data_IF_253435601351
#
_entry.id   IF_253435601351
#
_cell.length_a   1.000
_cell.length_b   1.000
_cell.length_c   1.000
_cell.angle_alpha   90.00
_cell.angle_beta   90.00
_cell.angle_gamma   90.00
#
_symmetry.space_group_name_H-M   'P 1'
#
loop_
_entity.id
_entity.type
_entity.pdbx_description
1 polymer ?
#
# COMPACT_ATOMS: atom_id res chain seq x y z
N UNK A 1 -6.70 38.76 10.78
CA UNK A 1 -7.64 37.40 10.35
C UNK A 1 -7.28 35.81 10.51
N UNK A 2 -8.36 35.60 10.36
CA UNK A 2 -8.72 34.37 11.66
C UNK A 2 -7.71 33.21 10.90
N UNK A 3 -6.86 33.08 10.01
CA UNK A 3 -6.00 32.24 9.11
C UNK A 3 -4.20 32.16 9.93
N UNK A 4 -4.15 33.41 10.16
CA UNK A 4 -2.79 33.42 10.97
C UNK A 4 -2.93 33.32 12.44
N UNK A 5 -4.04 33.39 13.30
CA UNK A 5 -4.14 32.65 14.72
C UNK A 5 -3.94 31.39 14.92
N UNK A 6 -4.32 30.43 14.11
CA UNK A 6 -4.01 28.95 14.08
C UNK A 6 -2.75 28.88 13.49
N UNK A 7 -1.76 29.25 12.77
CA UNK A 7 -0.52 28.98 12.95
C UNK A 7 0.52 29.69 13.72
N UNK A 8 0.06 30.38 15.09
CA UNK A 8 0.61 31.03 16.20
C UNK A 8 0.47 29.62 17.18
N UNK A 9 -0.71 29.50 17.26
CA UNK A 9 -1.30 28.23 18.33
C UNK A 9 -0.42 26.75 18.06
N UNK A 10 -0.06 26.58 17.17
CA UNK A 10 0.48 25.38 16.44
C UNK A 10 2.06 25.34 17.09
N UNK A 11 2.87 26.50 17.22
CA UNK A 11 4.29 26.68 17.55
C UNK A 11 4.25 26.62 19.44
N UNK A 12 3.55 26.73 20.24
CA UNK A 12 3.72 26.24 21.70
C UNK A 12 3.50 25.09 22.15
N UNK A 13 2.55 24.19 21.72
CA UNK A 13 2.72 22.85 22.54
C UNK A 13 3.40 21.68 22.07
N UNK A 14 4.53 21.53 20.80
CA UNK A 14 5.70 20.71 20.76
C UNK A 14 6.44 20.02 21.50
N UNK A 15 6.64 20.59 22.64
CA UNK A 15 7.77 20.18 23.38
C UNK A 15 7.11 18.84 24.57
N UNK A 16 5.90 18.91 25.06
CA UNK A 16 5.22 18.20 26.28
C UNK A 16 3.90 17.19 25.41
N UNK A 17 3.95 17.20 24.18
CA UNK A 17 2.78 16.29 24.08
C UNK A 17 4.02 14.86 23.53
N UNK A 18 5.49 14.53 23.27
CA UNK A 18 5.86 13.65 23.07
C UNK A 18 5.86 12.33 24.37
N UNK A 19 5.57 12.68 25.43
CA UNK A 19 5.56 12.12 26.63
C UNK A 19 3.95 11.11 27.24
N UNK A 20 3.23 12.12 26.57
CA UNK A 20 1.62 11.73 26.54
C UNK A 20 1.09 10.19 25.49
N UNK A 21 1.48 11.26 24.27
CA UNK A 21 1.40 9.84 22.99
C UNK A 21 1.58 8.41 23.47
N UNK A 22 2.37 8.14 24.01
CA UNK A 22 2.93 6.83 24.27
C UNK A 22 2.09 5.80 25.06
N UNK A 23 1.08 6.73 26.17
CA UNK A 23 0.85 5.97 27.41
C UNK A 23 -1.01 5.82 26.64
N UNK A 24 -1.78 7.40 25.30
CA UNK A 24 -2.54 6.86 25.17
C UNK A 24 -3.18 5.55 24.04
N UNK A 25 -1.68 5.77 23.74
CA UNK A 25 -1.71 4.21 22.78
C UNK A 25 -2.05 3.12 22.95
N UNK A 26 -1.51 3.06 24.00
CA UNK A 26 -1.78 1.67 25.13
C UNK A 26 -3.02 1.18 25.34
N UNK A 27 -3.93 2.30 25.64
CA UNK A 27 -5.76 1.92 26.19
C UNK A 27 -6.54 1.70 25.08
N UNK A 28 -6.34 2.91 23.82
CA UNK A 28 -6.98 2.45 22.95
C UNK A 28 -6.58 1.01 21.87
N UNK A 29 -5.75 0.17 21.85
CA UNK A 29 -5.67 -1.25 21.62
C UNK A 29 -6.04 -2.02 21.97
N UNK A 30 -6.79 -1.96 23.13
CA UNK A 30 -7.19 -2.74 24.17
C UNK A 30 -8.55 -2.84 23.33
N UNK A 31 -9.33 -2.15 23.51
CA UNK A 31 -11.09 -2.14 23.03
C UNK A 31 -10.96 -2.56 21.13
N UNK A 32 -9.95 -2.56 20.69
CA UNK A 32 -10.31 -3.17 19.17
C UNK A 32 -10.60 -4.68 19.07
N UNK A 33 -12.03 -4.48 19.21
CA UNK A 33 -12.80 -6.10 18.53
C UNK A 33 -12.50 -6.18 17.69
N UNK A 34 -11.38 -7.36 17.09
CA UNK A 34 -11.08 -7.45 15.32
C UNK A 34 -12.27 -7.97 15.15
N UNK A 35 -13.33 -8.57 15.82
CA UNK A 35 -14.14 -9.72 15.00
C UNK A 35 -15.54 -9.07 14.52
N UNK A 36 -15.50 -7.81 14.79
CA UNK A 36 -17.04 -7.09 14.17
C UNK A 36 -17.10 -6.26 13.09
N UNK A 37 -16.20 -6.95 12.33
CA UNK A 37 -15.45 -5.89 10.98
C UNK A 37 -15.50 -7.00 9.75
N UNK A 38 -15.18 -8.25 10.06
CA UNK A 38 -15.16 -9.18 9.29
C UNK A 38 -16.51 -9.66 8.58
N UNK A 39 -17.88 -9.44 8.58
CA UNK A 39 -19.01 -9.84 8.39
C UNK A 39 -19.83 -8.93 7.25
N UNK A 40 -19.06 -7.96 6.79
CA UNK A 40 -19.44 -7.37 5.64
C UNK A 40 -19.15 -7.92 4.38
N UNK A 41 -19.42 -9.15 3.90
CA UNK A 41 -19.39 -9.98 2.59
C UNK A 41 -20.63 -10.23 1.78
N UNK A 42 -21.76 -9.36 1.49
CA UNK A 42 -22.54 -10.01 0.76
C UNK A 42 -23.42 -8.33 -0.59
N UNK A 43 -22.74 -7.19 -0.39
CA UNK A 43 -22.91 -6.14 -1.11
C UNK A 43 -22.17 -5.71 -1.98
N UNK A 44 -21.77 -5.84 -2.43
CA UNK A 44 -20.28 -5.28 -3.46
C UNK A 44 -20.96 -5.60 -5.30
N UNK A 45 -22.23 -6.48 -5.54
CA UNK A 45 -22.59 -6.44 -6.94
C UNK A 45 -23.29 -4.63 -7.12
N UNK A 46 -24.10 -4.37 -5.88
CA UNK A 46 -24.66 -3.22 -6.37
C UNK A 46 -23.54 -1.53 -6.30
N UNK A 47 -22.79 -1.91 -5.94
CA UNK A 47 -21.36 -0.36 -6.00
C UNK A 47 -20.89 -0.18 -7.48
N UNK A 48 -20.75 -1.61 -8.11
CA UNK A 48 -20.16 -1.46 -9.39
C UNK A 48 -20.88 -0.57 -10.33
N UNK A 49 -21.90 -0.57 -10.37
CA UNK A 49 -23.04 -0.49 -11.38
C UNK A 49 -23.51 1.12 -11.26
N UNK A 50 -22.91 1.98 -9.84
CA UNK A 50 -23.67 3.23 -9.25
C UNK A 50 -22.23 3.75 -9.88
N UNK A 51 -21.13 3.14 -9.97
CA UNK A 51 -19.64 3.98 -9.86
C UNK A 51 -19.69 4.26 -11.40
N UNK A 52 -20.08 2.75 -12.26
CA UNK A 52 -19.61 3.42 -13.61
C UNK A 52 -20.66 4.64 -14.34
N UNK A 53 -21.62 4.71 -13.68
CA UNK A 53 -22.71 5.91 -13.89
C UNK A 53 -22.49 7.02 -13.30
N UNK A 54 -21.46 6.99 -12.35
CA UNK A 54 -21.02 8.45 -12.14
C UNK A 54 -19.72 8.96 -12.06
N UNK A 55 -18.88 7.78 -13.29
CA UNK A 55 -17.74 8.33 -14.28
C UNK A 55 -18.50 8.79 -15.57
N UNK A 56 -19.31 8.18 -16.03
CA UNK A 56 -20.20 8.83 -17.19
C UNK A 56 -20.37 10.18 -17.41
N UNK A 57 -20.80 10.60 -15.71
CA UNK A 57 -21.10 12.07 -15.67
C UNK A 57 -19.91 12.92 -15.59
N UNK A 58 -18.90 12.55 -15.08
CA UNK A 58 -17.83 13.16 -15.01
C UNK A 58 -16.91 13.34 -16.69
N UNK A 59 -17.23 12.92 -17.49
CA UNK A 59 -16.82 13.34 -18.82
C UNK A 59 -16.71 14.77 -19.16
N UNK A 60 -17.74 16.09 -18.73
CA UNK A 60 -18.13 17.38 -18.91
C UNK A 60 -16.94 17.86 -18.41
N UNK A 61 -16.39 17.68 -17.24
CA UNK A 61 -14.99 18.38 -16.48
C UNK A 61 -13.98 18.42 -16.69
N UNK A 62 -13.24 19.55 -17.09
CA UNK A 62 -12.02 20.11 -17.53
C UNK A 62 -11.11 18.85 -17.90
N UNK A 63 -10.75 18.49 -18.44
CA UNK A 63 -9.35 17.78 -18.84
C UNK A 63 -8.16 18.47 -18.09
N UNK A 64 -7.59 17.09 -17.06
CA UNK A 64 -6.99 17.08 -16.00
C UNK A 64 -5.29 18.14 -16.76
N UNK A 65 -5.16 18.78 -16.64
CA UNK A 65 -3.56 19.09 -17.46
C UNK A 65 -2.48 19.22 -16.16
N UNK A 66 -1.39 18.86 -17.11
CA UNK A 66 -0.11 18.89 -16.15
C UNK A 66 1.14 20.50 -16.93
N UNK A 67 1.72 20.67 -16.24
CA UNK A 67 1.95 21.75 -17.26
C UNK A 67 3.52 21.03 -17.15
N UNK A 68 4.23 19.83 -16.53
CA UNK A 68 5.59 19.81 -16.82
C UNK A 68 5.67 18.10 -16.33
N UNK A 69 5.71 17.70 -16.61
CA UNK A 69 6.82 15.95 -15.87
C UNK A 69 8.23 15.70 -15.47
N UNK A 70 8.55 16.68 -16.64
CA UNK A 70 10.20 16.63 -16.40
C UNK A 70 10.73 17.06 -15.40
N UNK A 71 10.22 17.25 -14.28
CA UNK A 71 10.99 17.61 -12.81
C UNK A 71 10.54 16.32 -11.81
N UNK A 72 9.68 15.24 -12.40
CA UNK A 72 9.28 14.19 -11.63
C UNK A 72 10.33 13.58 -11.30
N UNK A 73 10.06 12.73 -9.83
CA UNK A 73 11.21 11.93 -9.44
C UNK A 73 10.41 10.31 -8.88
N UNK A 74 11.31 9.51 -9.80
CA UNK A 74 10.87 8.15 -8.51
C UNK A 74 12.17 7.43 -8.06
N UNK A 75 12.17 7.74 -6.82
CA UNK A 75 13.23 7.56 -6.00
C UNK A 75 13.11 6.00 -5.45
N UNK A 76 14.24 5.69 -4.97
CA UNK A 76 14.27 3.96 -3.97
C UNK A 76 14.60 4.74 -2.77
N UNK A 77 13.71 4.34 -1.63
CA UNK A 77 14.22 4.73 -0.25
C UNK A 77 15.68 4.49 0.27
N UNK A 78 16.29 3.51 -0.85
CA UNK A 78 17.69 3.26 -0.06
C UNK A 78 18.92 4.68 -0.37
N UNK A 79 18.68 4.86 -1.37
CA UNK A 79 18.74 6.24 -2.02
C UNK A 79 18.27 7.54 -1.58
N UNK A 80 17.53 7.88 -0.62
CA UNK A 80 16.84 9.20 -0.28
C UNK A 80 17.82 9.21 1.02
N UNK A 81 18.66 8.31 2.01
CA UNK A 81 18.55 8.67 3.05
C UNK A 81 20.34 7.96 3.28
N UNK A 82 21.29 8.21 4.06
CA UNK A 82 22.62 7.19 4.86
C UNK A 82 21.95 6.35 5.73
N UNK A 83 22.76 5.03 5.28
CA UNK A 83 22.20 3.87 6.01
C UNK A 83 21.85 4.08 7.85
N UNK A 84 22.78 4.90 8.05
CA UNK A 84 22.86 5.59 9.67
C UNK A 84 21.41 5.82 9.85
N UNK A 85 20.99 6.78 9.36
CA UNK A 85 19.84 7.37 9.58
C UNK A 85 18.52 6.16 9.44
N UNK A 86 18.87 5.31 8.29
CA UNK A 86 17.65 4.23 8.18
C UNK A 86 17.52 3.22 8.95
N UNK A 87 18.83 3.01 9.89
CA UNK A 87 18.78 2.47 10.82
C UNK A 87 18.31 2.73 12.02
N UNK A 88 18.66 4.10 12.03
CA UNK A 88 17.92 4.64 13.26
C UNK A 88 16.52 4.37 13.70
N UNK A 89 15.95 5.19 12.19
CA UNK A 89 14.38 5.05 12.04
C UNK A 89 14.01 3.68 12.63
N UNK A 90 14.20 3.08 11.63
CA UNK A 90 13.88 1.70 12.12
C UNK A 90 13.86 0.87 13.55
N UNK A 91 15.14 1.31 14.32
CA UNK A 91 14.97 1.49 15.62
C UNK A 91 13.27 1.61 16.31
N UNK A 92 13.60 2.48 15.73
CA UNK A 92 12.05 3.12 16.43
C UNK A 92 10.91 2.59 16.14
N UNK A 93 10.82 2.19 14.73
CA UNK A 93 10.01 1.62 14.19
C UNK A 93 9.96 -0.22 14.85
N UNK A 94 10.61 -0.38 15.23
CA UNK A 94 10.34 -1.78 16.29
C UNK A 94 10.65 -1.64 17.15
N UNK A 95 10.48 -0.52 18.21
CA UNK A 95 10.35 -0.67 19.81
C UNK A 95 8.74 -0.30 19.28
N UNK A 96 8.04 -0.03 18.79
CA UNK A 96 6.70 0.34 18.46
C UNK A 96 5.87 -0.88 18.43
N UNK A 97 6.96 -1.71 17.36
CA UNK A 97 6.10 -2.95 16.89
C UNK A 97 6.27 -3.74 17.79
N UNK A 98 7.10 -3.62 18.86
CA UNK A 98 6.99 -4.61 20.18
C UNK A 98 6.19 -5.13 20.65
N UNK A 99 4.89 -3.61 20.78
CA UNK A 99 3.26 -4.24 21.31
C UNK A 99 2.41 -4.77 20.90
N UNK A 100 2.82 -4.59 19.54
CA UNK A 100 1.55 -5.27 18.46
C UNK A 100 2.46 -6.64 18.01
N UNK A 101 3.25 -7.24 18.54
CA UNK A 101 4.08 -9.14 18.21
C UNK A 101 3.11 -9.80 18.57
N UNK A 102 2.09 -10.13 19.38
CA UNK A 102 1.20 -10.94 19.25
C UNK A 102 0.19 -10.92 18.35
N UNK A 103 -0.59 -9.77 18.05
CA UNK A 103 -1.41 -9.32 17.40
C UNK A 103 -1.13 -9.93 15.70
N UNK A 104 0.42 -9.60 14.99
CA UNK A 104 0.51 -9.69 14.31
C UNK A 104 0.24 -11.28 13.69
N UNK A 105 1.20 -12.39 14.60
CA UNK A 105 1.46 -13.42 14.60
C UNK A 105 -0.14 -13.82 14.94
N UNK A 106 -1.30 -13.28 15.66
CA UNK A 106 -2.93 -14.06 15.31
C UNK A 106 -3.27 -13.59 14.04
N UNK A 107 -3.04 -12.57 13.11
CA UNK A 107 -3.55 -12.01 12.41
C UNK A 107 -2.84 -12.75 10.81
N UNK A 108 -1.59 -12.95 11.08
CA UNK A 108 -0.88 -13.68 9.82
C UNK A 108 -2.04 -15.25 10.27
N UNK A 109 -2.04 -15.81 11.05
CA UNK A 109 -2.28 -17.07 11.26
C UNK A 109 -3.68 -16.98 10.81
N UNK A 110 -4.81 -16.23 11.08
CA UNK A 110 -6.15 -16.16 10.48
C UNK A 110 -5.76 -16.30 8.95
N UNK A 111 -5.23 -15.28 8.32
CA UNK A 111 -4.81 -14.61 6.92
C UNK A 111 -4.38 -16.14 6.44
N UNK A 112 -3.75 -16.51 7.00
CA UNK A 112 -3.50 -18.09 6.69
C UNK A 112 -4.09 -19.22 6.11
N UNK A 113 -5.07 -18.96 7.55
CA UNK A 113 -5.97 -19.93 7.36
C UNK A 113 -7.03 -19.92 6.09
N UNK A 114 -7.73 -18.31 5.91
CA UNK A 114 -8.45 -18.24 5.21
C UNK A 114 -8.36 -18.23 3.32
N UNK A 115 -6.30 -18.13 3.43
CA UNK A 115 -5.79 -18.32 2.28
C UNK A 115 -6.17 -19.44 2.09
N UNK A 116 -5.34 -20.44 2.82
CA UNK A 116 -5.68 -22.07 2.72
C UNK A 116 -6.74 -22.42 2.14
N UNK A 117 -8.23 -21.91 2.93
CA UNK A 117 -9.39 -22.65 2.68
C UNK A 117 -10.24 -22.05 1.75
N UNK A 118 -9.57 -20.71 1.32
CA UNK A 118 -9.91 -20.40 -0.40
C UNK A 118 -9.01 -20.59 -1.88
N UNK A 119 -8.08 -21.91 -1.51
CA UNK A 119 -7.60 -22.41 -2.49
C UNK A 119 -8.00 -23.21 -3.27
N UNK A 120 -8.25 -23.36 -4.62
CA UNK A 120 -8.86 -24.34 -5.16
C UNK A 120 -8.52 -25.31 -5.16
N UNK A 121 -8.48 -26.76 -4.99
CA UNK A 121 -7.52 -27.88 -4.74
C UNK A 121 -7.75 -28.55 -6.06
N UNK A 122 -6.88 -28.86 -6.87
CA UNK A 122 -6.44 -29.59 -7.91
C UNK A 122 -6.24 -31.28 -8.03
N UNK A 123 -6.79 -31.86 -8.24
CA UNK A 123 -6.46 -33.42 -8.77
C UNK A 123 -5.52 -33.32 -9.66
N UNK A 124 -4.41 -34.09 -9.84
CA UNK A 124 -3.51 -34.68 -10.35
C UNK A 124 -4.00 -36.30 -10.66
N UNK A 125 -4.16 -36.39 -11.77
CA UNK A 125 -4.23 -37.81 -12.42
C UNK A 125 -3.54 -38.96 -12.65
N UNK A 126 -3.56 -40.04 -13.27
CA UNK A 126 -2.85 -41.01 -13.86
C UNK A 126 -1.44 -40.95 -12.92
N UNK A 127 -1.34 -41.39 -11.46
CA UNK A 127 -0.48 -41.50 -10.90
C UNK A 127 -0.18 -43.19 -10.66
N UNK A 128 1.03 -43.61 -10.07
CA UNK A 128 1.01 -44.83 -9.49
C UNK A 128 0.97 -45.00 -8.09
N UNK A 129 0.90 -43.93 -7.20
CA UNK A 129 1.08 -44.32 -5.76
C UNK A 129 -0.32 -42.76 -5.68
N UNK A 130 -1.21 -43.24 -4.89
CA UNK A 130 -1.74 -41.78 -4.09
C UNK A 130 -3.10 -42.39 -3.69
N UNK A 131 -4.41 -41.41 -3.73
CA UNK A 131 -5.83 -42.36 -3.44
C UNK A 131 -6.27 -42.92 -5.11
N UNK A 132 -6.57 -44.08 -4.81
CA UNK A 132 -7.23 -44.35 -5.82
C UNK A 132 -8.57 -43.41 -6.94
N UNK A 133 -8.45 -43.77 -7.73
CA UNK A 133 -9.53 -42.94 -8.91
C UNK A 133 -10.73 -44.01 -9.14
N UNK A 134 -11.90 -43.92 -8.67
CA UNK A 134 -12.69 -44.95 -8.65
C UNK A 134 -13.30 -45.63 -10.45
N UNK A 135 -13.54 -43.67 -11.08
CA UNK A 135 -13.93 -43.59 -12.50
C UNK A 135 -13.01 -44.13 -13.30
N UNK A 136 -11.70 -44.77 -12.95
CA UNK A 136 -10.86 -45.67 -13.38
C UNK A 136 -10.14 -46.72 -13.52
N UNK A 137 -11.02 -47.25 -12.39
CA UNK A 137 -10.92 -48.46 -11.97
C UNK A 137 -11.24 -50.04 -12.85
N UNK A 138 -11.92 -49.34 -14.42
CA UNK A 138 -11.79 -50.14 -15.41
C UNK A 138 -10.63 -50.92 -16.35
N UNK A 139 -9.61 -49.42 -16.20
CA UNK A 139 -8.66 -49.41 -16.43
C UNK A 139 -7.60 -50.86 -15.85
N UNK A 140 -7.40 -50.59 -14.61
CA UNK A 140 -6.60 -51.71 -13.88
C UNK A 140 -7.21 -53.57 -14.58
N UNK A 141 -8.67 -53.28 -14.35
CA UNK A 141 -9.07 -54.54 -14.89
C UNK A 141 -9.31 -55.24 -16.45
N UNK A 142 -8.26 -54.11 -17.28
CA UNK A 142 -8.06 -54.14 -18.37
C UNK A 142 -6.68 -54.80 -18.42
N UNK A 143 -6.13 -54.07 -18.37
CA UNK A 143 -4.24 -53.61 -18.30
C UNK A 143 -3.74 -53.78 -16.83
N UNK A 144 -3.64 -54.48 -16.38
CA UNK A 144 -2.62 -55.08 -14.70
C UNK A 144 -1.24 -54.11 -14.60
N UNK A 145 -1.01 -54.14 -15.86
CA UNK A 145 0.64 -53.86 -15.77
C UNK A 145 0.78 -52.16 -16.08
N UNK A 146 -0.10 -51.35 -16.44
CA UNK A 146 0.16 -50.04 -16.47
C UNK A 146 -1.07 -49.30 -15.60
N UNK A 147 -1.43 -49.68 -14.48
CA UNK A 147 -2.37 -49.56 -13.64
C UNK A 147 -1.85 -48.30 -12.83
N UNK A 148 -2.12 -46.94 -13.96
CA UNK A 148 -2.14 -45.11 -13.52
C UNK A 148 -3.48 -44.64 -12.79
N UNK A 149 -4.01 -45.32 -12.13
CA UNK A 149 -5.59 -45.53 -11.52
C UNK A 149 -5.08 -44.38 -10.21
N UNK A 150 -4.35 -43.73 -9.81
CA UNK A 150 -4.48 -43.17 -8.63
C UNK A 150 -4.19 -41.41 -9.00
N UNK A 151 -4.82 -41.28 -7.89
CA UNK A 151 -4.86 -39.52 -7.82
C UNK A 151 -4.58 -39.17 -6.78
N UNK A 152 -3.64 -37.93 -6.77
CA UNK A 152 -3.14 -37.00 -5.98
C UNK A 152 -3.91 -35.53 -5.76
N UNK A 153 -4.04 -34.69 -4.58
CA UNK A 153 -4.51 -33.73 -4.28
C UNK A 153 -3.29 -32.61 -4.42
N UNK A 154 -3.17 -32.21 -5.39
CA UNK A 154 -1.90 -31.09 -5.84
C UNK A 154 -2.45 -29.30 -5.03
N UNK A 155 -1.88 -29.32 -4.14
CA UNK A 155 -2.09 -27.76 -3.57
C UNK A 155 -1.57 -26.92 -4.85
N UNK A 156 -2.03 -26.10 -5.31
CA UNK A 156 -2.33 -25.16 -6.05
C UNK A 156 -1.36 -23.62 -5.18
N UNK A 157 -0.14 -23.62 -5.04
CA UNK A 157 0.83 -22.94 -4.41
C UNK A 157 -0.17 -21.30 -4.99
N UNK A 158 -0.79 -20.68 -3.76
CA UNK A 158 -1.59 -18.94 -4.03
C UNK A 158 -0.37 -18.26 -4.64
N UNK A 159 0.67 -18.35 -5.60
CA UNK A 159 1.58 -17.51 -5.74
C UNK A 159 1.08 -16.42 -6.81
N UNK A 160 0.03 -16.42 -7.10
CA UNK A 160 -0.26 -15.44 -8.23
C UNK A 160 -1.00 -14.18 -7.82
N UNK A 161 -0.80 -14.20 -6.41
CA UNK A 161 -1.44 -12.26 -5.92
C UNK A 161 -0.13 -11.73 -5.84
N UNK A 162 -0.63 -10.32 -6.21
CA UNK A 162 0.11 -8.81 -5.58
C UNK A 162 -0.58 -8.46 -5.07
N UNK A 163 0.04 -7.42 -3.77
CA UNK A 163 -0.80 -6.16 -3.45
C UNK A 163 0.15 -5.13 -3.23
N UNK A 164 -0.28 -4.22 -4.12
CA UNK A 164 0.71 -2.69 -3.77
C UNK A 164 -0.10 -1.98 -2.64
N UNK A 165 0.72 -1.95 -1.65
CA UNK A 165 0.30 -0.63 -0.58
C UNK A 165 0.70 0.66 -0.78
N UNK A 166 -0.22 1.82 -1.73
CA UNK A 166 0.44 2.65 -1.69
C UNK A 166 -0.12 3.76 -0.34
N UNK A 167 0.88 4.58 0.41
CA UNK A 167 1.06 5.37 1.00
C UNK A 167 1.55 6.97 0.83
N UNK A 168 0.87 7.73 1.49
CA UNK A 168 0.58 8.86 1.45
C UNK A 168 1.88 9.25 2.61
N UNK A 169 2.33 10.06 1.87
CA UNK A 169 3.89 11.09 2.81
C UNK A 169 3.51 11.91 2.65
N UNK A 170 2.09 12.70 2.94
CA UNK A 170 1.75 14.22 2.77
C UNK A 170 2.32 14.59 4.16
N UNK A 171 2.16 16.12 4.81
CA UNK A 171 2.25 17.00 5.92
C UNK A 171 1.31 16.66 6.83
N UNK A 172 0.13 16.40 6.60
CA UNK A 172 -0.95 16.12 7.35
C UNK A 172 -1.07 14.18 7.77
N UNK A 173 -0.15 14.02 7.37
CA UNK A 173 0.35 12.40 7.73
C UNK A 173 1.09 12.18 8.61
N UNK A 174 1.91 13.46 8.96
CA UNK A 174 2.92 13.64 10.04
C UNK A 174 2.56 13.64 11.74
N UNK A 175 3.29 12.35 12.68
CA UNK A 175 3.14 11.71 13.59
C UNK A 175 2.19 11.14 13.62
N UNK A 176 1.47 10.97 14.39
CA UNK A 176 0.83 9.45 14.60
C UNK A 176 -0.07 9.04 13.33
N UNK A 177 -0.30 9.63 12.55
CA UNK A 177 -0.92 8.76 11.30
C UNK A 177 0.14 8.11 10.12
N UNK A 178 1.43 8.71 9.94
CA UNK A 178 2.34 7.97 9.08
C UNK A 178 2.66 7.27 9.98
N UNK A 179 3.08 6.66 11.23
CA UNK A 179 2.96 6.18 12.34
C UNK A 179 2.42 4.44 12.29
N UNK A 180 1.18 4.93 12.44
CA UNK A 180 0.37 3.98 12.04
C UNK A 180 0.43 2.83 10.76
N UNK A 181 0.53 4.04 9.99
CA UNK A 181 0.37 3.71 8.37
C UNK A 181 1.95 2.98 7.82
N UNK A 182 3.23 3.22 8.64
CA UNK A 182 4.19 2.31 8.52
C UNK A 182 4.30 1.07 9.54
N UNK A 183 3.68 1.20 10.50
CA UNK A 183 3.15 -0.37 10.73
C UNK A 183 2.64 -0.91 10.45
N UNK A 184 1.42 -0.46 9.99
CA UNK A 184 0.68 -1.32 9.00
C UNK A 184 1.07 -2.38 7.68
N UNK A 185 1.86 -1.33 6.85
CA UNK A 185 2.59 -1.63 5.78
C UNK A 185 3.76 -2.99 6.39
N UNK A 186 4.60 -2.20 7.17
CA UNK A 186 5.63 -3.47 8.10
C UNK A 186 4.72 -4.37 8.72
N UNK A 187 3.44 -4.69 9.01
CA UNK A 187 3.05 -5.91 9.29
C UNK A 187 2.24 -6.44 8.19
N UNK A 188 1.38 -5.98 7.53
CA UNK A 188 0.79 -6.48 6.24
C UNK A 188 1.93 -7.04 5.44
N UNK A 189 3.07 -6.33 4.99
CA UNK A 189 4.48 -6.71 4.17
C UNK A 189 4.81 -8.55 4.84
N UNK A 190 5.00 -8.26 6.17
CA UNK A 190 5.42 -9.92 7.22
C UNK A 190 4.42 -10.29 6.66
N UNK A 191 2.91 -10.69 6.96
CA UNK A 191 2.16 -11.32 6.55
C UNK A 191 1.96 -11.97 5.48
N UNK A 192 1.54 -11.16 4.57
CA UNK A 192 1.15 -11.53 2.89
C UNK A 192 2.44 -12.19 2.62
N UNK A 193 4.00 -11.96 3.03
CA UNK A 193 4.52 -12.36 2.22
C UNK A 193 4.80 -13.78 3.31
N UNK A 194 4.52 -14.39 4.63
CA UNK A 194 4.48 -15.73 4.86
C UNK A 194 3.53 -16.87 3.94
N UNK A 195 2.41 -16.08 3.52
CA UNK A 195 1.15 -16.35 3.02
C UNK A 195 1.31 -17.10 1.12
N UNK A 196 2.96 -16.99 0.56
CA UNK A 196 2.98 -16.46 -0.50
C UNK A 196 2.77 -15.52 -1.53
N UNK A 197 2.15 -14.24 -0.89
CA UNK A 197 2.09 -13.15 -1.46
C UNK A 197 3.18 -12.37 -1.92
N UNK A 198 2.99 -11.67 -3.02
CA UNK A 198 3.80 -11.15 -3.68
C UNK A 198 3.69 -9.83 -2.98
N UNK A 199 4.36 -8.95 -1.94
CA UNK A 199 3.97 -7.17 -1.68
C UNK A 199 4.76 -6.07 -2.12
N UNK A 200 4.25 -4.80 -2.62
CA UNK A 200 5.03 -3.78 -2.98
C UNK A 200 4.32 -2.56 -1.97
N UNK A 201 5.57 -2.02 -1.73
CA UNK A 201 4.75 -0.90 -0.98
C UNK A 201 5.57 0.43 -1.29
N UNK A 202 4.78 1.19 -1.91
CA UNK A 202 5.11 2.74 -2.56
C UNK A 202 4.93 3.62 -1.73
N UNK A 203 5.36 4.99 -1.85
CA UNK A 203 4.54 6.23 -1.33
C UNK A 203 4.88 7.40 -2.34
N UNK A 204 4.20 8.12 -1.90
CA UNK A 204 4.01 9.04 -2.84
C UNK A 204 3.83 10.89 -1.94
N UNK A 205 4.62 11.79 -2.41
CA UNK A 205 4.90 12.89 -1.87
C UNK A 205 5.09 14.17 -2.85
N UNK A 206 5.57 15.18 -2.71
CA UNK A 206 5.98 16.19 -3.46
C UNK A 206 7.44 16.59 -3.18
N UNK A 207 8.06 17.04 -4.28
CA UNK A 207 9.90 17.40 -3.92
C UNK A 207 9.64 18.76 -2.97
N UNK A 208 9.26 19.42 -3.25
CA UNK A 208 9.09 20.58 -2.65
C UNK A 208 7.65 21.01 -2.05
N UNK A 209 7.89 22.28 -0.73
CA UNK A 209 6.14 22.66 -0.45
C UNK A 209 5.76 23.91 -1.24
N UNK A 210 4.64 24.32 -1.38
CA UNK A 210 4.24 24.79 -2.34
C UNK A 210 4.71 25.41 -3.91
N UNK A 211 4.94 23.86 -4.34
CA UNK A 211 5.55 24.25 -6.01
C UNK A 211 7.04 23.83 -5.71
N UNK A 212 7.66 23.78 -7.06
CA UNK A 212 9.01 23.24 -7.45
C UNK A 212 9.44 24.15 -8.48
N UNK A 213 10.19 23.30 -9.30
CA UNK A 213 11.04 23.66 -10.53
C UNK A 213 10.17 24.24 -12.00
N UNK A 214 8.88 23.26 -11.59
CA UNK A 214 7.92 23.76 -12.58
C UNK A 214 7.12 24.90 -12.16
N UNK A 215 6.86 25.17 -11.39
CA UNK A 215 6.32 26.62 -10.67
C UNK A 215 7.06 27.65 -10.87
N UNK A 216 8.39 27.48 -10.88
CA UNK A 216 9.82 28.35 -10.73
C UNK A 216 9.43 28.90 -12.70
N UNK A 217 9.50 27.31 -13.45
CA UNK A 217 9.89 27.42 -14.59
C UNK A 217 8.64 28.25 -15.46
N UNK A 218 6.74 28.17 -14.81
CA UNK A 218 5.89 28.53 -15.01
C UNK A 218 6.09 30.06 -15.18
N UNK A 219 6.75 30.35 -13.98
CA UNK A 219 7.10 31.93 -13.91
C UNK A 219 7.89 32.77 -14.27
N UNK A 220 8.65 31.84 -15.03
CA UNK A 220 9.46 33.03 -16.31
C UNK A 220 9.16 32.89 -17.56
N UNK A 221 8.20 31.58 -17.66
CA UNK A 221 7.00 31.99 -18.96
C UNK A 221 6.06 32.99 -19.13
N UNK A 222 5.69 34.12 -18.50
CA UNK A 222 5.29 34.39 -17.86
C UNK A 222 3.39 34.09 -17.62
N UNK A 223 3.42 33.33 -16.76
CA UNK A 223 2.20 33.07 -15.73
C UNK A 223 0.96 32.24 -17.28
N UNK A 224 1.05 31.56 -17.78
CA UNK A 224 0.07 31.42 -18.84
C UNK A 224 -1.18 30.71 -17.63
N UNK A 225 -2.47 31.00 -17.82
CA UNK A 225 -3.43 31.17 -17.70
C UNK A 225 -4.01 28.94 -17.44
N UNK A 226 -4.61 29.10 -16.43
CA UNK A 226 -4.14 27.42 -16.31
C UNK A 226 -3.89 26.47 -16.72
N UNK A 227 -2.44 26.84 -16.06
CA UNK A 227 -1.45 25.82 -16.27
C UNK A 227 -1.40 23.94 -15.89
N UNK A 228 -2.22 23.92 -14.76
CA UNK A 228 -2.37 22.39 -14.67
C UNK A 228 -1.51 22.36 -13.17
N UNK A 229 -0.89 20.93 -13.17
CA UNK A 229 -0.12 20.98 -11.99
C UNK A 229 1.12 21.75 -12.15
N UNK A 230 1.46 22.69 -11.22
CA UNK A 230 2.87 23.27 -11.17
C UNK A 230 3.70 22.85 -9.93
N UNK A 231 3.42 21.43 -9.33
CA UNK A 231 4.31 20.75 -8.38
C UNK A 231 4.81 19.37 -9.11
N UNK A 232 6.26 19.90 -8.37
CA UNK A 232 6.98 18.07 -8.62
C UNK A 232 6.57 16.82 -7.98
N UNK A 233 6.48 15.87 -8.55
CA UNK A 233 6.16 14.96 -7.83
C UNK A 233 7.03 14.03 -7.17
N UNK A 234 7.08 13.30 -6.30
CA UNK A 234 7.98 12.37 -5.49
C UNK A 234 7.41 11.50 -5.05
N UNK A 235 7.80 10.33 -6.32
CA UNK A 235 7.30 9.36 -5.86
C UNK A 235 8.26 7.77 -5.26
N UNK A 236 8.36 6.78 -4.11
CA UNK A 236 8.89 6.15 -2.79
C UNK A 236 8.85 4.91 -3.17
N UNK A 237 9.88 4.09 -3.87
CA UNK A 237 9.77 3.00 -3.79
C UNK A 237 10.38 2.66 -2.32
N UNK A 238 9.60 2.14 -1.48
CA UNK A 238 10.13 1.50 -0.03
C UNK A 238 10.53 -0.25 -0.09
N UNK A 239 9.61 -0.65 -0.93
CA UNK A 239 9.82 -2.03 -1.18
C UNK A 239 9.27 -2.37 -2.47
N UNK A 240 10.41 -3.43 -3.59
CA UNK A 240 9.77 -3.73 -4.73
C UNK A 240 8.69 -4.70 -4.67
N UNK A 241 8.02 -5.16 -5.01
CA UNK A 241 7.70 -6.63 -4.98
C UNK A 241 8.24 -7.88 -5.25
N UNK A 242 9.45 -7.79 -5.62
CA UNK A 242 10.25 -9.23 -6.00
C UNK A 242 11.21 -9.01 -4.90
N UNK A 243 11.45 -8.10 -3.84
CA UNK A 243 12.67 -8.12 -2.93
C UNK A 243 11.89 -8.85 -1.55
N UNK A 244 12.36 -9.70 -0.87
CA UNK A 244 11.92 -9.83 0.57
C UNK A 244 11.31 -8.94 1.63
N UNK A 245 10.78 -9.15 2.64
CA UNK A 245 10.63 -8.35 3.65
C UNK A 245 11.93 -7.82 3.89
N UNK A 246 12.61 -9.30 4.55
CA UNK A 246 13.79 -8.87 5.19
C UNK A 246 15.00 -7.76 4.98
N UNK A 247 14.71 -8.06 3.55
CA UNK A 247 16.22 -6.81 3.16
C UNK A 247 15.58 -5.44 2.76
N UNK A 248 14.36 -5.79 2.65
CA UNK A 248 13.37 -3.92 2.53
C UNK A 248 13.58 -2.96 3.61
N UNK A 249 12.94 -3.89 5.03
CA UNK A 249 12.56 -3.72 6.42
C UNK A 249 12.98 -2.68 7.05
N UNK A 250 14.36 -2.18 6.73
CA UNK A 250 15.10 -0.71 6.79
C UNK A 250 14.29 0.02 6.27
N UNK A 251 14.02 0.15 4.90
CA UNK A 251 13.36 1.27 4.20
C UNK A 251 11.94 1.89 4.60
N UNK A 252 11.08 0.62 5.25
CA UNK A 252 10.13 1.07 5.64
C UNK A 252 10.30 2.79 6.87
N UNK A 253 11.38 2.00 7.83
CA UNK A 253 11.84 2.48 8.75
C UNK A 253 11.87 4.38 8.52
N UNK A 254 12.06 4.99 6.92
CA UNK A 254 12.25 6.39 6.60
C UNK A 254 10.68 6.98 6.27
N UNK A 255 9.78 5.78 6.21
CA UNK A 255 8.53 7.02 6.61
C UNK A 255 8.27 8.06 7.46
N UNK A 256 8.80 7.38 8.68
CA UNK A 256 9.04 8.32 9.87
C UNK A 256 9.69 9.34 9.65
N UNK A 257 10.95 9.86 8.43
CA UNK A 257 11.36 10.78 8.28
C UNK A 257 10.33 11.88 7.80
N UNK A 258 10.26 13.14 9.06
CA UNK A 258 9.23 14.28 8.89
C UNK A 258 9.80 15.06 7.42
N UNK A 259 10.99 15.20 6.79
CA UNK A 259 11.74 15.91 6.24
C UNK A 259 11.06 15.91 4.62
N UNK A 260 10.72 14.23 4.28
CA UNK A 260 10.14 14.03 3.33
C UNK A 260 8.59 14.07 3.42
N UNK A 261 7.88 14.78 4.19
CA UNK A 261 6.57 14.38 4.32
C UNK A 261 6.25 16.30 3.81
N UNK A 262 5.66 16.11 2.41
CA UNK A 262 5.08 17.52 1.89
C UNK A 262 3.97 17.38 1.37
N UNK A 263 3.92 18.47 0.39
CA UNK A 263 1.93 17.71 -0.14
C UNK A 263 1.70 16.79 -1.02
N UNK A 264 0.50 16.59 -1.47
CA UNK A 264 -0.02 14.82 -2.09
C UNK A 264 -0.48 15.35 -3.14
N UNK A 265 -0.88 14.52 -4.33
CA UNK A 265 -1.21 14.81 -5.76
C UNK A 265 -1.60 13.34 -5.65
N UNK A 266 -2.52 13.10 -5.11
CA UNK A 266 -3.55 11.81 -4.47
C UNK A 266 -3.85 10.50 -6.49
N UNK A 267 -4.02 11.71 -7.00
CA UNK A 267 -5.27 11.04 -8.42
C UNK A 267 -3.64 10.55 -9.69
N UNK A 268 -2.38 10.77 -9.64
CA UNK A 268 -1.21 10.94 -10.60
C UNK A 268 -0.55 9.76 -10.02
N UNK A 269 -0.67 10.22 -8.09
CA UNK A 269 0.04 8.84 -7.40
C UNK A 269 -0.42 7.28 -7.42
N UNK A 270 -2.04 7.10 -7.66
CA UNK A 270 -2.96 5.87 -7.96
C UNK A 270 -2.74 5.31 -8.95
N UNK A 271 -2.82 6.88 -10.14
CA UNK A 271 -2.23 5.85 -12.04
C UNK A 271 -0.83 5.28 -11.67
N UNK A 272 -0.31 6.00 -11.25
CA UNK A 272 1.29 5.59 -10.85
C UNK A 272 1.58 4.45 -10.40
N UNK A 273 0.68 4.11 -9.46
CA UNK A 273 0.90 2.64 -8.28
C UNK A 273 0.21 1.47 -9.64
N UNK A 274 -1.14 1.76 -9.70
CA UNK A 274 -1.91 1.02 -10.43
C UNK A 274 -0.68 0.88 -12.43
N UNK A 275 -0.43 1.73 -13.05
CA UNK A 275 0.50 1.38 -14.24
C UNK A 275 1.45 0.28 -14.00
N UNK A 276 1.97 0.70 -12.75
CA UNK A 276 2.95 -0.30 -12.03
C UNK A 276 2.54 -2.06 -11.53
N UNK A 277 1.30 -2.22 -10.92
CA UNK A 277 0.89 -3.55 -11.05
C UNK A 277 -0.22 -3.67 -12.24
N UNK A 278 -0.18 -3.45 -12.83
CA UNK A 278 -0.93 -3.89 -13.99
C UNK A 278 0.24 -4.37 -15.10
N UNK A 279 1.37 -4.00 -15.12
CA UNK A 279 2.55 -4.74 -16.05
C UNK A 279 3.06 -6.02 -15.02
N UNK A 280 2.30 -6.11 -14.05
CA UNK A 280 3.17 -7.80 -13.31
C UNK A 280 2.39 -8.77 -13.94
N UNK A 281 2.77 -9.90 -13.74
CA UNK A 281 2.22 -10.84 -14.56
C UNK A 281 1.40 -11.54 -13.71
N UNK A 282 1.00 -11.40 -12.03
CA UNK A 282 -0.04 -11.84 -11.39
C UNK A 282 -1.40 -12.10 -11.84
N UNK A 283 -1.91 -12.84 -11.83
CA UNK A 283 -3.13 -13.22 -11.63
C UNK A 283 -4.12 -12.41 -11.18
N UNK A 284 -4.20 -12.39 -9.46
CA UNK A 284 -4.39 -11.06 -8.48
C UNK A 284 -4.00 -10.43 -8.36
N UNK A 285 -4.30 -9.15 -8.55
CA UNK A 285 -4.07 -8.18 -8.34
C UNK A 285 -4.32 -6.88 -7.68
N UNK A 286 -4.01 -6.73 -6.37
CA UNK A 286 -4.67 -5.81 -5.12
C UNK A 286 -3.77 -4.37 -5.16
N UNK A 287 -4.63 -3.41 -5.14
CA UNK A 287 -4.07 -1.70 -5.08
C UNK A 287 -5.05 -1.16 -3.71
N UNK A 288 -4.12 -1.35 -2.26
CA UNK A 288 -3.97 -0.76 -1.35
C UNK A 288 -3.38 0.83 -0.76
N UNK A 289 -4.51 1.37 -0.73
CA UNK A 289 -4.05 2.99 -0.90
C UNK A 289 -4.74 3.59 0.95
N UNK A 290 -3.57 4.46 1.50
CA UNK A 290 -3.42 4.74 2.89
C UNK A 290 -3.26 5.92 2.98
N UNK A 291 -4.57 7.17 2.90
CA UNK A 291 -4.05 8.25 2.65
C UNK A 291 -5.47 8.88 3.98
N UNK A 292 -5.00 9.90 4.69
CA UNK A 292 -6.31 10.75 5.47
C UNK A 292 -7.40 11.62 4.67
N UNK A 293 -7.16 11.23 3.40
CA UNK A 293 -8.39 11.91 2.61
C UNK A 293 -8.36 13.64 2.17
N UNK A 294 -7.19 13.90 2.48
CA UNK A 294 -7.15 15.39 2.69
C UNK A 294 -5.95 15.72 1.38
N UNK A 295 -6.59 15.82 0.10
CA UNK A 295 -5.53 15.93 -0.47
C UNK A 295 -4.82 17.49 -0.60
N UNK A 296 -4.05 17.88 -0.53
CA UNK A 296 -3.76 19.42 -0.78
C UNK A 296 -2.16 19.80 -1.53
N UNK A 297 -2.68 20.64 -2.53
CA UNK A 297 -1.90 21.18 -3.89
C UNK A 297 -1.91 22.66 -3.86
N UNK A 298 -1.67 23.59 -2.91
CA UNK A 298 -1.58 24.89 -2.38
C UNK A 298 -1.24 25.70 -4.06
N UNK A 299 -0.23 25.21 -4.42
CA UNK A 299 0.40 25.51 -5.62
C UNK A 299 -0.57 25.50 -7.08
N UNK A 300 -1.21 24.55 -7.15
CA UNK A 300 -2.17 24.61 -8.39
C UNK A 300 -3.52 25.13 -7.94
N UNK A 301 -3.90 24.59 -6.83
CA UNK A 301 -4.94 25.17 -6.32
C UNK A 301 -5.41 26.67 -6.86
N UNK A 302 -4.26 27.69 -6.03
CA UNK A 302 -3.72 28.89 -6.38
C UNK A 302 -4.07 29.83 -7.38
N UNK A 303 -3.64 29.02 -8.41
CA UNK A 303 -3.57 29.30 -10.00
C UNK A 303 -4.48 28.95 -10.95
N UNK A 304 -5.14 27.77 -10.98
CA UNK A 304 -6.39 27.26 -11.71
C UNK A 304 -7.64 27.33 -11.64
#
# INVERSE_FOLDING_TARGET
>A
SAASDVYKRQNKDTSDEQNSSSMEFESDVSEFRIDEQLDVDENVDNSSKNISQKLNIIKDEKEYKIYTNNFDEIARAEKLENNEEISKLRKNLDQQLLSFKDLVTKLANKLQRQLLAKQNRSWEFDLEEGLLDSSKLTRVVIDPYNSLSFKKEKDLEFKDTIVTILIDNSGSMRGRPITIAALCADILSRTLERCSVKVEVLGFTTKNWKGGQSREDWTKKGKIKNPGRLNDLRHIIYKSADNHWRRSKNNLGLMLKEGLLKENIDGEAINWAYNRLQKRGEERKILMVISDGAPVDDSTLSVN
#
